data_IF_004342887247
#
_entry.id   IF_004342887247
#
_cell.length_a   1.000
_cell.length_b   1.000
_cell.length_c   1.000
_cell.angle_alpha   90.00
_cell.angle_beta   90.00
_cell.angle_gamma   90.00
#
_symmetry.space_group_name_H-M   'P 1'
#
loop_
_entity.id
_entity.type
_entity.pdbx_description
1 polymer ?
#
# COMPACT_ATOMS: atom_id res chain seq x y z
N UNK A 1 21.47 11.38 -7.53
CA UNK A 1 21.75 12.40 -7.66
C UNK A 1 21.30 12.48 -9.42
N UNK A 2 20.66 13.46 -9.63
CA UNK A 2 20.14 13.37 -11.16
C UNK A 2 21.29 14.01 -11.69
N UNK A 3 21.93 12.65 -13.00
CA UNK A 3 22.78 13.13 -13.97
C UNK A 3 23.37 14.51 -13.89
N UNK A 4 23.89 15.29 -13.75
CA UNK A 4 24.20 17.14 -14.66
C UNK A 4 24.45 16.94 -15.69
N UNK A 5 24.91 16.06 -16.90
CA UNK A 5 24.85 15.91 -17.86
C UNK A 5 23.74 15.55 -18.82
N UNK A 6 22.37 14.97 -18.46
CA UNK A 6 21.44 14.80 -18.74
C UNK A 6 20.64 16.58 -18.58
N UNK A 7 20.97 16.89 -17.38
CA UNK A 7 20.18 18.06 -17.16
C UNK A 7 20.93 19.08 -18.45
N UNK A 8 22.17 19.11 -18.82
CA UNK A 8 22.78 19.84 -19.61
C UNK A 8 22.50 19.89 -21.02
N UNK A 9 22.14 18.57 -21.40
CA UNK A 9 21.98 17.63 -22.62
C UNK A 9 20.37 18.45 -22.59
N UNK A 10 19.77 17.75 -21.85
CA UNK A 10 17.80 18.38 -21.76
C UNK A 10 18.02 19.43 -22.32
N UNK A 11 18.44 21.04 -21.76
CA UNK A 11 18.68 22.21 -21.82
C UNK A 11 19.29 22.41 -23.59
N UNK A 12 20.20 22.17 -23.45
CA UNK A 12 20.93 22.09 -24.98
C UNK A 12 20.10 21.40 -26.13
N UNK A 13 18.92 20.59 -25.70
CA UNK A 13 18.12 19.93 -26.77
C UNK A 13 16.73 20.46 -26.77
N UNK A 14 16.70 22.16 -26.35
CA UNK A 14 15.54 22.90 -26.40
C UNK A 14 14.55 22.12 -26.29
N UNK A 15 14.67 21.44 -24.74
CA UNK A 15 12.71 21.14 -24.75
C UNK A 15 12.31 21.76 -24.08
N UNK A 16 10.72 21.78 -23.68
CA UNK A 16 9.91 23.12 -23.21
C UNK A 16 10.32 23.37 -21.53
N UNK A 17 9.86 24.07 -21.67
CA UNK A 17 9.94 24.80 -20.02
C UNK A 17 8.73 25.52 -19.76
N UNK A 18 8.31 25.13 -18.56
CA UNK A 18 8.74 24.46 -17.44
C UNK A 18 8.23 23.56 -17.61
N UNK A 19 9.18 21.79 -16.96
CA UNK A 19 8.66 20.64 -17.39
C UNK A 19 9.47 20.15 -16.14
N UNK A 20 8.66 18.35 -16.13
CA UNK A 20 9.04 17.45 -14.89
C UNK A 20 9.86 16.61 -15.67
N UNK A 21 11.47 16.41 -15.05
CA UNK A 21 12.18 15.14 -15.71
C UNK A 21 12.50 13.82 -14.73
N UNK A 22 12.11 12.68 -15.27
CA UNK A 22 12.49 11.77 -14.05
C UNK A 22 13.52 10.95 -15.12
N UNK A 23 14.50 10.88 -14.65
CA UNK A 23 15.21 9.53 -14.73
C UNK A 23 14.96 8.72 -14.54
N UNK A 24 14.65 7.20 -15.34
CA UNK A 24 13.37 6.30 -15.48
C UNK A 24 14.86 5.26 -15.11
N UNK A 25 16.10 5.59 -15.41
CA UNK A 25 16.81 4.44 -15.49
C UNK A 25 17.69 4.22 -13.10
N UNK A 26 17.94 5.91 -13.22
CA UNK A 26 17.96 5.97 -11.86
C UNK A 26 16.77 5.43 -10.69
N UNK A 27 15.41 5.46 -11.34
CA UNK A 27 13.96 5.10 -10.91
C UNK A 27 14.51 3.85 -10.54
N UNK A 28 14.57 3.07 -11.81
CA UNK A 28 14.91 1.27 -11.68
C UNK A 28 16.36 0.46 -10.77
N UNK A 29 17.18 1.28 -11.00
CA UNK A 29 18.16 1.26 -9.78
C UNK A 29 17.77 1.16 -8.38
N UNK A 30 17.13 2.73 -8.55
CA UNK A 30 16.73 2.52 -7.03
C UNK A 30 15.92 1.73 -6.17
N UNK A 31 14.37 1.33 -7.11
CA UNK A 31 13.93 -0.24 -6.90
C UNK A 31 14.03 -1.15 -6.69
N UNK A 32 14.72 -1.39 -7.94
CA UNK A 32 15.15 -2.56 -7.12
C UNK A 32 16.36 -3.26 -6.18
N UNK A 33 17.38 -2.42 -6.29
CA UNK A 33 18.08 -2.10 -5.00
C UNK A 33 17.27 -2.36 -3.49
N UNK A 34 16.03 -1.51 -3.75
CA UNK A 34 14.98 -1.95 -2.07
C UNK A 34 13.93 -3.40 -2.24
N UNK A 35 14.23 -3.80 -3.85
CA UNK A 35 13.14 -5.10 -3.64
C UNK A 35 14.75 -6.13 -3.45
N UNK A 36 15.62 -6.62 -3.78
CA UNK A 36 17.08 -6.86 -3.30
C UNK A 36 17.03 -7.04 -1.80
N UNK A 37 17.03 -5.91 -0.85
CA UNK A 37 16.88 -5.73 0.64
C UNK A 37 15.82 -6.89 1.05
N UNK A 38 14.85 -6.72 0.48
CA UNK A 38 13.33 -7.29 0.73
C UNK A 38 12.99 -8.56 0.38
N UNK A 39 13.82 -9.13 -0.29
CA UNK A 39 14.19 -10.52 -1.03
C UNK A 39 13.30 -11.70 -0.17
N UNK A 40 12.35 -12.44 -0.28
CA UNK A 40 11.77 -13.09 0.70
C UNK A 40 10.99 -12.84 1.95
N UNK A 41 11.33 -11.76 1.93
CA UNK A 41 10.89 -11.26 3.14
C UNK A 41 9.11 -10.56 2.93
N UNK A 42 9.11 -9.63 1.94
CA UNK A 42 7.88 -8.69 1.62
C UNK A 42 8.06 -8.41 -0.20
N UNK A 43 6.70 -7.86 -0.18
CA UNK A 43 6.77 -7.36 -1.55
C UNK A 43 6.54 -5.96 -1.55
N UNK A 44 6.75 -5.00 -2.41
CA UNK A 44 7.10 -4.34 -2.70
C UNK A 44 5.36 -3.23 -3.44
N UNK A 45 5.03 -2.71 -2.82
CA UNK A 45 3.74 -1.74 -3.02
C UNK A 45 3.83 -0.49 -3.28
N UNK A 46 3.64 0.28 -4.74
CA UNK A 46 3.56 1.46 -4.68
C UNK A 46 2.39 2.44 -4.67
N UNK A 47 2.67 2.76 -3.68
CA UNK A 47 1.72 4.22 -3.21
C UNK A 47 1.67 5.53 -4.38
N UNK A 48 0.62 5.27 -5.14
CA UNK A 48 0.93 6.24 -6.79
C UNK A 48 0.24 7.57 -6.35
N UNK A 49 -0.44 7.52 -5.29
CA UNK A 49 -0.36 8.68 -4.81
C UNK A 49 0.87 9.97 -4.81
N UNK A 50 1.56 9.27 -4.32
CA UNK A 50 3.18 10.02 -4.38
C UNK A 50 3.83 10.84 -5.00
N UNK A 51 3.42 10.09 -6.74
CA UNK A 51 4.08 10.27 -7.74
C UNK A 51 3.39 9.46 -8.98
N UNK A 52 1.92 9.98 -9.59
CA UNK A 52 1.08 9.28 -10.58
C UNK A 52 1.72 9.03 -11.55
N UNK A 53 2.59 10.20 -12.37
CA UNK A 53 3.49 10.04 -13.34
C UNK A 53 4.12 8.59 -13.80
N UNK A 54 4.56 8.18 -12.44
CA UNK A 54 5.32 7.16 -12.77
C UNK A 54 4.96 5.87 -12.55
N UNK A 55 3.22 5.78 -12.52
CA UNK A 55 3.08 4.46 -12.50
C UNK A 55 3.02 3.55 -13.63
N UNK A 56 3.21 3.73 -14.68
CA UNK A 56 3.64 2.74 -16.40
C UNK A 56 5.01 2.43 -15.96
N UNK A 57 6.40 3.53 -15.80
CA UNK A 57 7.26 3.09 -15.10
C UNK A 57 7.75 1.85 -14.43
N UNK A 58 7.04 2.47 -13.26
CA UNK A 58 6.70 1.56 -12.20
C UNK A 58 6.57 -0.12 -12.37
N UNK A 59 5.50 -0.21 -13.22
CA UNK A 59 5.12 -1.34 -13.76
C UNK A 59 5.84 -3.07 -13.93
N UNK A 60 7.03 -2.57 -14.10
CA UNK A 60 8.13 -3.69 -13.56
C UNK A 60 9.06 -3.94 -13.07
N UNK A 61 8.50 -3.08 -12.11
CA UNK A 61 9.63 -3.08 -10.78
C UNK A 61 9.01 -3.41 -9.72
N UNK A 62 7.68 -3.19 -9.27
CA UNK A 62 6.70 -3.75 -8.25
C UNK A 62 6.04 -4.73 -8.27
N UNK A 63 5.97 -4.54 -7.46
CA UNK A 63 5.16 -5.96 -7.21
C UNK A 63 2.86 -5.78 -7.30
N UNK A 64 2.95 -4.48 -6.35
CA UNK A 64 1.55 -3.90 -5.90
C UNK A 64 1.08 -2.45 -6.33
N UNK A 65 0.02 -1.97 -6.46
CA UNK A 65 0.10 -0.21 -6.56
C UNK A 65 -1.01 0.11 -5.69
N UNK A 66 -0.86 0.52 -4.48
CA UNK A 66 -1.99 1.23 -3.51
C UNK A 66 -2.39 2.65 -4.25
N UNK A 67 -3.97 2.05 -4.31
CA UNK A 67 -4.60 3.11 -4.94
C UNK A 67 -5.59 4.15 -4.14
N UNK A 68 -5.65 5.08 -3.69
CA UNK A 68 -6.14 5.76 -2.89
C UNK A 68 -7.63 6.56 -3.42
N UNK A 69 -8.15 6.26 -4.50
CA UNK A 69 -9.09 7.58 -5.38
C UNK A 69 -9.98 7.00 -6.68
N UNK A 70 -10.65 6.79 -7.24
CA UNK A 70 -10.84 6.48 -8.04
C UNK A 70 -10.46 7.22 -9.01
N UNK A 71 -9.71 8.67 -9.12
CA UNK A 71 -9.10 9.06 -10.28
C UNK A 71 -7.65 8.32 -10.70
N UNK A 72 -7.53 7.77 -9.28
CA UNK A 72 -5.64 6.77 -9.24
C UNK A 72 -5.91 6.08 -10.35
N UNK A 73 -7.48 5.38 -9.81
CA UNK A 73 -7.77 3.79 -10.46
C UNK A 73 -7.45 4.20 -11.82
N UNK A 74 -8.68 5.28 -12.03
CA UNK A 74 -8.63 5.74 -13.39
C UNK A 74 -7.34 5.44 -14.53
N UNK A 75 -6.37 6.07 -13.42
CA UNK A 75 -5.07 6.41 -14.20
C UNK A 75 -4.76 5.24 -14.09
N UNK A 76 -4.41 4.11 -13.50
CA UNK A 76 -4.24 2.40 -13.64
C UNK A 76 -5.13 1.83 -14.46
N UNK A 77 -5.94 2.27 -14.91
CA UNK A 77 -6.50 1.59 -16.17
C UNK A 77 -6.01 1.93 -17.25
N UNK A 78 -5.96 3.35 -17.72
CA UNK A 78 -5.85 4.02 -18.46
C UNK A 78 -3.98 3.34 -19.15
N UNK A 79 -3.22 3.21 -18.19
CA UNK A 79 -1.93 2.67 -18.35
C UNK A 79 -1.98 0.66 -18.60
N UNK A 80 -2.96 0.34 -18.10
CA UNK A 80 -3.25 -0.97 -18.45
C UNK A 80 -2.78 -1.40 -17.25
N UNK A 81 -2.84 -1.14 -15.77
CA UNK A 81 -1.99 -1.63 -14.94
C UNK A 81 -3.16 -3.17 -14.60
N UNK A 82 -2.42 -4.34 -14.32
CA UNK A 82 -3.49 -5.40 -14.01
C UNK A 82 -4.22 -5.58 -12.65
N UNK A 83 -5.19 -5.60 -12.68
CA UNK A 83 -5.95 -5.84 -11.68
C UNK A 83 -5.38 -6.70 -10.27
N UNK A 84 -5.04 -7.81 -10.45
CA UNK A 84 -4.06 -8.80 -9.70
C UNK A 84 -3.21 -7.95 -8.56
N UNK A 85 -2.77 -6.77 -9.30
CA UNK A 85 -1.51 -6.02 -8.94
C UNK A 85 -1.67 -4.72 -8.20
N UNK A 86 -3.18 -4.60 -7.78
CA UNK A 86 -3.84 -2.93 -7.55
C UNK A 86 -4.25 -3.26 -6.09
N UNK A 87 -3.97 -2.62 -4.96
CA UNK A 87 -4.54 -2.26 -3.79
C UNK A 87 -5.78 -1.15 -3.97
N UNK A 88 -7.00 -1.42 -3.64
CA UNK A 88 -7.94 -0.13 -3.51
C UNK A 88 -7.81 0.14 -1.97
N UNK A 89 -7.38 1.25 -1.62
CA UNK A 89 -7.07 1.84 -0.55
C UNK A 89 -8.14 3.10 -0.35
N UNK A 90 -7.86 3.63 0.23
CA UNK A 90 -8.08 5.16 0.35
C UNK A 90 -9.52 5.15 1.32
N UNK A 91 -10.00 6.09 2.01
CA UNK A 91 -11.30 6.71 2.59
C UNK A 91 -12.82 7.02 1.59
N UNK A 92 -12.34 7.32 0.49
CA UNK A 92 -13.28 7.79 -0.55
C UNK A 92 -13.77 6.34 -1.54
N UNK A 93 -14.64 5.40 -0.49
CA UNK A 93 -15.25 4.78 -1.31
C UNK A 93 -16.70 4.27 -1.94
N UNK A 94 -16.71 5.11 -2.81
CA UNK A 94 -18.48 5.38 -3.39
C UNK A 94 -18.79 3.94 -3.80
N UNK A 95 -20.09 3.81 -3.58
CA UNK A 95 -20.84 2.53 -3.94
C UNK A 95 -20.58 2.32 -5.41
N UNK A 96 -20.86 3.47 -5.62
CA UNK A 96 -20.61 3.32 -7.43
C UNK A 96 -19.67 3.31 -8.47
N UNK A 97 -18.33 3.63 -7.72
CA UNK A 97 -17.38 3.44 -8.06
C UNK A 97 -16.89 1.69 -7.55
N UNK A 98 -17.44 1.38 -6.11
CA UNK A 98 -17.10 0.01 -6.30
C UNK A 98 -17.87 -0.79 -6.88
N UNK A 99 -18.83 -0.60 -7.32
CA UNK A 99 -19.59 -1.96 -8.10
C UNK A 99 -19.32 -1.46 -9.10
N UNK A 100 -18.46 -0.93 -10.12
CA UNK A 100 -18.01 -0.17 -11.26
C UNK A 100 -16.74 -1.13 -11.69
N UNK A 101 -15.85 -0.82 -10.67
CA UNK A 101 -14.55 -2.20 -10.40
C UNK A 101 -15.19 -3.70 -10.41
N UNK A 102 -16.21 -3.66 -9.61
CA UNK A 102 -16.27 -5.50 -9.36
C UNK A 102 -17.22 -6.20 -10.57
N UNK A 103 -18.18 -5.22 -11.63
CA UNK A 103 -18.23 -5.34 -12.64
C UNK A 103 -17.87 -5.43 -13.27
N UNK A 104 -16.65 -4.89 -13.83
CA UNK A 104 -15.41 -4.52 -14.70
C UNK A 104 -14.51 -5.95 -14.57
N UNK A 105 -13.79 -6.08 -13.48
CA UNK A 105 -12.75 -6.58 -13.29
C UNK A 105 -13.35 -7.68 -12.31
N UNK A 106 -14.46 -8.19 -12.10
CA UNK A 106 -14.86 -9.42 -11.15
C UNK A 106 -14.22 -9.08 -9.61
N UNK A 107 -13.94 -10.23 -9.08
CA UNK A 107 -13.37 -10.32 -7.19
C UNK A 107 -11.40 -10.39 -7.49
N UNK A 108 -11.04 -9.64 -8.45
CA UNK A 108 -9.46 -9.35 -8.46
C UNK A 108 -9.07 -8.01 -7.40
N UNK A 109 -8.06 -8.05 -7.40
CA UNK A 109 -7.30 -6.82 -6.23
C UNK A 109 -7.96 -7.14 -5.18
N UNK A 110 -6.87 -6.57 -4.26
CA UNK A 110 -7.86 -6.39 -2.84
C UNK A 110 -8.29 -4.95 -1.76
N UNK A 111 -9.36 -4.97 -1.51
CA UNK A 111 -9.24 -3.63 -1.15
C UNK A 111 -9.43 -3.50 0.59
N UNK A 112 -8.87 -2.50 1.27
CA UNK A 112 -8.58 -1.64 1.88
C UNK A 112 -10.38 -1.43 2.87
N UNK A 113 -10.69 -2.13 4.47
CA UNK A 113 -11.78 -1.71 4.86
C UNK A 113 -10.83 -0.37 5.79
N UNK A 114 -11.46 0.91 5.79
CA UNK A 114 -11.07 1.93 6.31
C UNK A 114 -12.21 2.52 7.40
N UNK A 115 -13.11 1.73 7.21
CA UNK A 115 -14.57 2.23 8.15
C UNK A 115 -15.36 1.01 8.26
N UNK A 116 -16.25 1.02 9.38
CA UNK A 116 -17.65 -0.47 8.87
C UNK A 116 -18.59 0.09 7.80
N UNK A 117 -18.47 1.37 7.40
CA UNK A 117 -19.34 1.86 6.65
C UNK A 117 -18.71 0.60 4.83
N UNK A 118 -17.46 1.15 4.98
CA UNK A 118 -17.02 0.56 3.66
C UNK A 118 -16.52 -1.26 3.88
N UNK A 119 -16.99 -1.68 5.30
CA UNK A 119 -17.31 -3.25 5.28
C UNK A 119 -18.56 -3.59 4.81
N UNK A 120 -19.39 -2.79 5.28
CA UNK A 120 -20.85 -2.88 4.75
C UNK A 120 -21.08 -2.28 2.94
N UNK A 121 -20.38 -1.39 2.31
CA UNK A 121 -20.55 -1.46 1.18
C UNK A 121 -20.08 -2.50 0.41
N UNK A 122 -19.00 -3.22 0.73
CA UNK A 122 -18.01 -4.39 0.11
C UNK A 122 -18.43 -5.47 0.22
N UNK A 123 -19.51 -5.53 1.27
CA UNK A 123 -19.90 -6.92 1.36
C UNK A 123 -21.23 -6.97 1.25
N UNK A 124 -22.27 -5.77 0.68
CA UNK A 124 -23.16 -5.88 0.41
C UNK A 124 -23.28 -6.22 -1.50
N UNK A 125 -21.80 -5.36 -1.85
CA UNK A 125 -22.01 -5.36 -3.52
C UNK A 125 -21.63 -6.11 -4.26
N UNK A 126 -20.69 -6.76 -3.78
CA UNK A 126 -19.65 -7.89 -4.05
C UNK A 126 -21.17 -9.18 -3.91
N UNK A 127 -21.69 -9.13 -2.45
CA UNK A 127 -22.88 -10.45 -2.76
C UNK A 127 -23.84 -10.16 -3.64
N UNK A 128 -24.48 -8.83 -3.75
CA UNK A 128 -24.84 -8.67 -5.03
C UNK A 128 -24.52 -9.20 -6.30
N UNK A 129 -23.31 -9.05 -6.54
CA UNK A 129 -23.10 -9.71 -7.88
C UNK A 129 -22.02 -11.13 -8.00
N UNK A 130 -22.75 -12.19 -6.17
CA UNK A 130 -22.12 -13.10 -6.78
C UNK A 130 -20.87 -12.95 -6.42
N UNK A 131 -19.84 -12.54 -6.27
CA UNK A 131 -18.54 -12.39 -5.77
C UNK A 131 -18.01 -12.36 -4.51
N UNK A 132 -17.12 -13.37 -4.33
CA UNK A 132 -15.66 -13.52 -3.11
C UNK A 132 -14.84 -12.27 -3.78
N UNK A 133 -14.62 -11.47 -2.60
CA UNK A 133 -13.34 -10.22 -2.85
C UNK A 133 -12.60 -10.67 -1.22
N UNK A 134 -11.26 -9.98 -2.20
CA UNK A 134 -10.20 -10.34 -0.72
C UNK A 134 -10.10 -8.88 -0.35
N UNK A 135 -10.11 -8.65 1.23
CA UNK A 135 -9.88 -7.63 1.98
C UNK A 135 -8.89 -7.61 2.96
N UNK A 136 -8.33 -6.20 3.17
CA UNK A 136 -7.35 -6.06 4.30
C UNK A 136 -8.40 -4.64 5.41
N UNK A 137 -7.91 -5.26 6.48
CA UNK A 137 -8.64 -4.36 7.58
C UNK A 137 -7.80 -3.20 7.77
N UNK A 138 -7.92 -1.81 7.32
CA UNK A 138 -6.72 -1.31 8.50
C UNK A 138 -7.37 -0.58 9.59
N UNK A 139 -5.87 -0.69 10.41
CA UNK A 139 -5.91 0.05 12.09
C UNK A 139 -5.39 0.97 11.61
N UNK A 140 -6.56 1.73 12.62
CA UNK A 140 -5.79 2.93 12.91
C UNK A 140 -4.68 3.20 13.77
N UNK A 141 -4.23 4.35 13.29
CA UNK A 141 -2.84 4.57 14.25
C UNK A 141 -3.36 5.98 15.19
N UNK A 142 -4.79 5.92 15.79
CA UNK A 142 -5.02 7.06 16.41
C UNK A 142 -5.56 8.33 15.79
N UNK A 143 -5.58 8.33 14.68
CA UNK A 143 -5.96 9.34 13.81
C UNK A 143 -7.81 8.70 13.24
N UNK A 144 -8.16 9.83 12.25
CA UNK A 144 -9.67 9.51 11.27
C UNK A 144 -9.78 8.43 10.33
N UNK A 145 -8.23 8.12 10.38
CA UNK A 145 -7.97 7.03 9.12
C UNK A 145 -8.33 5.31 9.74
N UNK A 146 -8.93 4.45 9.37
CA UNK A 146 -8.81 3.03 10.05
C UNK A 146 -10.05 2.46 11.30
N UNK A 147 -9.99 1.44 11.10
CA UNK A 147 -10.73 1.01 12.05
C UNK A 147 -10.14 0.83 13.57
N UNK A 148 -10.93 1.04 14.54
CA UNK A 148 -10.23 0.78 16.07
C UNK A 148 -9.98 -0.89 16.56
N UNK A 149 -9.16 -1.03 17.15
CA UNK A 149 -8.66 -2.66 17.20
C UNK A 149 -10.16 -3.53 17.73
N UNK A 150 -10.21 -2.73 18.42
CA UNK A 150 -12.13 -3.22 19.02
C UNK A 150 -12.97 -3.70 18.34
N UNK A 151 -13.36 -3.13 17.56
CA UNK A 151 -14.29 -3.47 15.95
C UNK A 151 -13.19 -4.01 15.02
N UNK A 152 -11.83 -4.58 14.50
CA UNK A 152 -11.43 -5.61 14.15
C UNK A 152 -11.60 -6.83 14.85
N UNK A 153 -11.76 -6.68 16.28
CA UNK A 153 -11.47 -7.91 17.08
C UNK A 153 -13.48 -8.38 16.77
N UNK A 154 -14.32 -7.45 16.54
CA UNK A 154 -15.52 -7.78 16.62
C UNK A 154 -16.21 -8.51 15.01
N UNK A 155 -15.49 -7.49 13.84
CA UNK A 155 -15.33 -7.89 12.62
C UNK A 155 -14.83 -9.66 12.30
N UNK A 156 -13.50 -9.59 13.10
CA UNK A 156 -12.88 -10.69 12.64
C UNK A 156 -13.62 -12.24 13.73
N UNK A 157 -14.19 -11.44 14.60
CA UNK A 157 -15.02 -13.00 15.70
C UNK A 157 -16.09 -13.40 14.90
N UNK A 158 -16.96 -12.41 13.60
CA UNK A 158 -18.06 -12.72 13.31
C UNK A 158 -17.83 -12.56 11.59
N UNK A 159 -15.89 -13.20 10.88
CA UNK A 159 -15.78 -12.87 9.86
C UNK A 159 -17.16 -14.31 8.99
N UNK A 160 -17.49 -15.12 9.50
CA UNK A 160 -18.01 -16.19 8.93
C UNK A 160 -19.80 -15.28 8.34
N UNK A 161 -20.07 -14.16 8.75
CA UNK A 161 -21.33 -13.56 8.68
C UNK A 161 -20.75 -12.59 6.96
N UNK A 162 -19.59 -12.72 6.78
CA UNK A 162 -19.32 -11.74 5.70
C UNK A 162 -18.64 -12.16 4.23
N UNK A 163 -20.00 -13.53 3.97
CA UNK A 163 -19.83 -14.65 3.06
C UNK A 163 -19.31 -13.96 1.55
N UNK A 164 -19.25 -12.59 1.05
CA UNK A 164 -18.70 -11.99 0.36
C UNK A 164 -17.38 -11.61 0.21
N UNK A 165 -16.74 -11.62 1.78
CA UNK A 165 -15.53 -11.03 1.75
C UNK A 165 -14.44 -12.08 2.36
N UNK A 166 -13.61 -11.85 2.00
CA UNK A 166 -12.29 -13.02 2.16
C UNK A 166 -11.15 -12.14 3.02
N UNK A 167 -11.01 -11.91 4.28
CA UNK A 167 -10.08 -10.84 4.99
C UNK A 167 -8.87 -11.84 5.50
N UNK A 168 -8.12 -11.15 4.64
CA UNK A 168 -6.89 -11.58 4.32
C UNK A 168 -5.97 -11.25 5.49
N UNK A 169 -5.97 -10.09 6.00
CA UNK A 169 -5.62 -9.48 6.78
C UNK A 169 -5.50 -7.99 7.49
N UNK A 170 -4.14 -7.36 7.52
CA UNK A 170 -4.33 -6.42 8.43
C UNK A 170 -3.77 -5.04 7.19
N UNK A 171 -4.01 -4.35 7.33
CA UNK A 171 -3.19 -2.40 6.46
C UNK A 171 -3.10 -2.07 7.51
N UNK A 172 -1.54 -1.21 7.64
CA UNK A 172 -1.57 -0.28 8.65
C UNK A 172 -0.33 1.00 7.77
N UNK A 173 -1.02 2.08 8.22
CA UNK A 173 -0.22 3.75 8.05
C UNK A 173 -0.31 4.51 8.88
N UNK A 174 0.71 4.86 10.14
CA UNK A 174 0.73 5.92 11.03
C UNK A 174 1.10 7.00 10.23
N UNK A 175 1.80 7.21 9.22
CA UNK A 175 2.48 8.54 8.75
C UNK A 175 3.41 8.30 7.97
N UNK A 176 4.14 9.54 7.72
CA UNK A 176 5.20 9.83 6.63
C UNK A 176 6.54 10.46 7.30
N UNK A 177 7.87 10.39 6.63
CA UNK A 177 8.84 11.16 7.05
C UNK A 177 9.35 10.77 8.71
N UNK A 178 8.98 9.41 8.70
CA UNK A 178 9.57 8.78 9.96
C UNK A 178 11.34 8.83 10.02
N UNK A 179 11.98 9.79 10.57
CA UNK A 179 13.50 9.22 10.96
C UNK A 179 13.73 8.48 12.32
N UNK A 180 12.83 7.95 13.20
CA UNK A 180 12.84 7.26 14.45
C UNK A 180 12.74 5.49 13.76
N UNK A 181 13.82 4.49 13.91
CA UNK A 181 13.60 3.32 13.11
C UNK A 181 12.79 2.65 14.61
N UNK A 182 13.01 3.42 15.75
CA UNK A 182 12.40 2.26 17.19
C UNK A 182 11.20 2.33 17.13
N UNK A 183 10.56 4.20 16.60
CA UNK A 183 8.97 3.88 16.19
C UNK A 183 8.11 2.66 15.67
N UNK A 184 8.74 2.20 14.24
CA UNK A 184 8.65 1.57 13.20
C UNK A 184 8.88 0.17 14.15
N UNK A 185 10.01 -0.13 14.68
CA UNK A 185 9.91 -1.48 15.13
C UNK A 185 8.34 -1.86 16.11
N UNK A 186 8.17 -0.92 17.34
CA UNK A 186 6.98 -0.56 17.96
C UNK A 186 6.05 -0.73 17.48
N UNK A 187 5.33 -0.47 15.98
CA UNK A 187 4.79 -0.58 15.43
C UNK A 187 4.96 -2.31 14.94
N UNK A 188 5.58 -2.60 14.08
CA UNK A 188 5.35 -3.97 14.12
C UNK A 188 5.12 -5.10 15.23
N UNK A 189 5.96 -4.61 16.29
CA UNK A 189 5.72 -5.52 17.65
C UNK A 189 4.25 -5.69 17.96
N UNK A 190 3.50 -4.16 17.79
CA UNK A 190 2.04 -4.17 18.09
C UNK A 190 1.10 -4.78 17.48
N UNK A 191 1.48 -4.40 15.83
CA UNK A 191 1.08 -5.69 15.12
C UNK A 191 1.17 -6.99 15.10
N UNK A 192 2.26 -7.11 15.06
CA UNK A 192 2.36 -8.73 15.79
C UNK A 192 1.93 -9.20 16.85
N UNK A 193 1.78 -8.74 17.66
CA UNK A 193 1.01 -9.05 19.13
C UNK A 193 -0.29 -8.93 18.84
N UNK A 194 -0.85 -8.29 18.25
CA UNK A 194 -2.05 -8.19 17.90
C UNK A 194 -3.07 -9.40 16.82
N UNK A 195 -1.70 -9.65 15.96
CA UNK A 195 -2.04 -10.48 15.25
C UNK A 195 -2.15 -12.01 15.76
N UNK A 196 -1.40 -11.80 17.06
CA UNK A 196 -1.09 -13.15 17.97
C UNK A 196 -2.38 -13.43 18.52
N UNK A 197 -3.05 -12.24 19.11
CA UNK A 197 -4.31 -12.56 19.61
C UNK A 197 -5.16 -12.96 18.72
N UNK A 198 -5.62 -12.19 17.62
CA UNK A 198 -6.84 -12.71 17.02
C UNK A 198 -6.42 -14.16 16.90
N UNK A 199 -5.42 -14.67 16.02
CA UNK A 199 -5.05 -16.16 16.19
C UNK A 199 -5.74 -17.10 17.23
N UNK A 200 -4.83 -16.43 18.40
CA UNK A 200 -5.16 -16.85 19.98
C UNK A 200 -6.82 -17.36 19.92
N UNK A 201 -7.53 -16.16 19.82
CA UNK A 201 -8.63 -15.73 21.02
C UNK A 201 -9.88 -16.14 19.48
N UNK A 202 -9.52 -15.97 18.28
CA UNK A 202 -10.50 -16.58 17.51
C UNK A 202 -10.61 -17.52 16.16
N UNK A 203 -9.20 -17.96 16.31
CA UNK A 203 -8.70 -18.60 15.29
C UNK A 203 -8.87 -18.45 14.08
N UNK A 204 -8.29 -16.49 14.22
CA UNK A 204 -7.52 -16.34 12.51
C UNK A 204 -6.44 -16.19 12.76
N UNK A 205 -6.19 -16.70 11.18
CA UNK A 205 -4.34 -16.82 11.27
C UNK A 205 -4.51 -15.89 9.93
N UNK A 206 -3.81 -14.37 9.49
CA UNK A 206 -3.48 -13.39 8.61
C UNK A 206 -2.49 -13.91 7.57
N UNK A 207 -2.91 -13.70 6.34
CA UNK A 207 -2.23 -14.26 5.23
C UNK A 207 -1.20 -13.34 5.07
N UNK A 208 -2.05 -12.06 5.24
CA UNK A 208 -1.23 -10.75 4.73
C UNK A 208 -1.16 -9.96 5.92
N UNK A 209 -0.24 -9.00 5.50
CA UNK A 209 0.23 -7.42 6.83
C UNK A 209 0.31 -6.51 5.71
N UNK A 210 -0.08 -5.31 4.95
CA UNK A 210 0.12 -4.49 4.40
C UNK A 210 0.88 -3.54 5.66
N UNK A 211 1.82 -3.08 5.33
CA UNK A 211 2.66 -2.15 6.19
C UNK A 211 3.40 -1.04 5.79
N UNK A 212 2.61 0.42 5.80
CA UNK A 212 3.27 1.74 5.34
C UNK A 212 4.21 1.96 6.03
N UNK A 213 6.01 1.91 5.70
CA UNK A 213 6.80 2.39 7.31
C UNK A 213 7.10 3.31 7.32
N UNK A 214 6.56 4.52 6.20
CA UNK A 214 6.92 6.27 6.29
C UNK A 214 7.81 6.30 6.37
N UNK A 215 8.94 5.75 5.57
CA UNK A 215 10.48 6.04 5.63
C UNK A 215 10.38 7.64 5.46
N UNK A 216 11.41 8.36 5.78
CA UNK A 216 12.23 9.25 6.10
C UNK A 216 12.94 9.65 4.23
N UNK A 217 12.83 10.51 3.66
CA UNK A 217 13.17 10.65 2.19
C UNK A 217 13.57 12.13 2.21
N UNK A 218 14.80 11.99 2.10
CA UNK A 218 15.44 13.57 1.86
C UNK A 218 14.88 14.37 0.59
N UNK A 219 14.37 15.53 0.99
CA UNK A 219 14.22 16.47 -0.08
C UNK A 219 15.32 17.66 -0.20
N UNK A 220 15.96 17.62 0.52
CA UNK A 220 17.46 18.63 0.03
C UNK A 220 18.39 18.15 0.45
N UNK A 221 19.63 18.84 0.31
CA UNK A 221 20.49 18.21 0.26
C UNK A 221 21.35 18.04 1.42
N UNK A 222 20.60 18.54 2.61
CA UNK A 222 21.21 18.68 4.03
C UNK A 222 20.56 17.52 4.96
N UNK A 223 19.95 17.34 4.09
CA UNK A 223 18.34 15.97 4.72
C UNK A 223 19.47 14.78 4.57
N UNK A 224 20.42 14.48 4.09
CA UNK A 224 20.82 13.26 2.97
C UNK A 224 21.49 12.73 4.68
N UNK A 225 21.81 12.85 5.56
CA UNK A 225 22.67 12.69 6.56
C UNK A 225 21.78 11.99 7.68
N UNK A 226 20.66 12.17 7.65
CA UNK A 226 19.16 11.32 8.21
C UNK A 226 18.40 10.41 7.81
N UNK A 227 19.08 9.72 6.20
CA UNK A 227 18.43 8.55 5.96
C UNK A 227 18.13 7.80 6.20
N UNK A 228 16.99 7.03 6.90
CA UNK A 228 16.89 5.39 7.36
C UNK A 228 17.14 4.30 5.71
N UNK A 229 18.17 3.68 6.14
CA UNK A 229 18.71 2.70 5.03
C UNK A 229 16.88 1.41 5.37
N UNK A 230 17.22 1.35 4.07
CA UNK A 230 15.48 0.16 3.59
C UNK A 230 16.13 -1.20 3.90
N UNK A 231 17.58 -1.19 3.98
CA UNK A 231 18.39 -2.51 5.08
C UNK A 231 17.54 -2.66 5.80
N UNK A 232 17.76 -1.85 6.94
CA UNK A 232 16.73 -1.92 8.36
C UNK A 232 15.68 -2.44 8.40
N UNK A 233 14.84 -1.86 7.90
CA UNK A 233 13.49 -2.56 7.59
C UNK A 233 13.12 -4.17 7.40
N UNK A 234 13.89 -4.57 6.34
CA UNK A 234 14.76 -6.03 6.27
C UNK A 234 14.80 -6.53 7.50
N UNK A 235 15.93 -6.37 7.93
CA UNK A 235 16.25 -6.65 9.50
C UNK A 235 14.76 -6.60 10.33
N UNK A 236 14.12 -6.21 11.01
CA UNK A 236 13.08 -5.92 11.61
C UNK A 236 12.16 -6.83 10.78
N UNK A 237 11.63 -6.75 10.03
CA UNK A 237 10.90 -8.18 8.97
C UNK A 237 11.18 -9.60 9.76
N UNK A 238 12.56 -9.88 9.68
CA UNK A 238 13.20 -10.89 9.69
C UNK A 238 12.82 -11.48 11.47
N UNK A 239 12.93 -10.35 12.48
CA UNK A 239 12.60 -10.44 13.70
C UNK A 239 11.40 -10.60 13.89
N UNK A 240 10.74 -9.95 13.33
CA UNK A 240 8.98 -9.88 13.51
C UNK A 240 8.22 -11.29 13.08
N UNK A 241 8.31 -11.66 12.21
CA UNK A 241 7.47 -12.69 11.44
C UNK A 241 8.33 -14.21 11.11
N UNK A 242 7.64 -14.48 12.70
CA UNK A 242 8.31 -16.16 12.17
C UNK A 242 7.10 -17.09 12.72
#
# INVERSE_FOLDING_TARGET
>A
MADYNFLQKFIEDKNPTPSYVFDLDALAVHVNKIKELLVGKARVCYAMKANPFLTRPMMKHVDLFEVCSPGEFRICERVSVPMEKIVLSGVYKNPSDIRYVLETYGGKGVYTVESLEHLKHLQRIAGELGLTIDVLLRVTSGNQFGVDEEDIRKIISRRQEYTALHILGLQFYSGTQKKNLSQMEKELQSLDAFLNELKKDYGYQAEELEYGPGLFAPYFVKDKEESVEVAFLGGLLEASWK
#
